data_IF_783690519249
#
_entry.id   IF_783690519249
#
_cell.length_a   1.000
_cell.length_b   1.000
_cell.length_c   1.000
_cell.angle_alpha   90.00
_cell.angle_beta   90.00
_cell.angle_gamma   90.00
#
_symmetry.space_group_name_H-M   'P 1'
#
loop_
_entity.id
_entity.type
_entity.pdbx_description
1 polymer ?
#
# COMPACT_ATOMS: atom_id res chain seq x y z
N UNK A 1 44.61 16.22 3.85
CA UNK A 1 43.05 16.70 3.09
C UNK A 1 42.79 15.67 1.70
N UNK A 2 43.65 14.67 1.49
CA UNK A 2 43.56 14.08 0.22
C UNK A 2 42.81 12.54 0.67
N UNK A 3 42.76 12.46 1.75
CA UNK A 3 42.55 11.17 2.92
C UNK A 3 40.87 11.30 3.59
N UNK A 4 40.56 12.35 3.38
CA UNK A 4 38.91 12.91 3.71
C UNK A 4 38.47 12.94 2.45
N UNK A 5 39.08 14.03 1.12
CA UNK A 5 38.66 13.82 -0.07
C UNK A 5 38.37 12.44 -0.34
N UNK A 6 39.37 11.14 -0.34
CA UNK A 6 38.54 10.00 -0.55
C UNK A 6 38.01 9.24 0.21
N UNK A 7 37.78 9.46 1.69
CA UNK A 7 36.37 9.18 2.26
C UNK A 7 35.37 9.99 2.20
N UNK A 8 34.98 11.00 1.77
CA UNK A 8 34.42 11.42 0.58
C UNK A 8 33.45 11.43 -0.07
N UNK A 9 34.49 10.65 -1.15
CA UNK A 9 34.53 9.88 -2.81
C UNK A 9 33.61 8.32 -2.34
N UNK A 10 34.13 7.84 -1.21
CA UNK A 10 34.09 6.42 -1.10
C UNK A 10 32.27 6.38 0.16
N UNK A 11 32.29 7.38 0.60
CA UNK A 11 30.96 7.75 1.37
C UNK A 11 29.81 7.92 -0.04
N UNK A 12 30.19 8.88 -0.96
CA UNK A 12 29.08 9.66 -2.21
C UNK A 12 29.20 8.42 -2.91
N UNK A 13 30.39 7.39 -2.47
CA UNK A 13 30.07 5.79 -3.57
C UNK A 13 28.76 5.08 -2.36
N UNK A 14 28.25 5.23 -1.30
CA UNK A 14 27.48 4.33 -0.67
C UNK A 14 26.52 5.38 -0.34
N UNK A 15 26.02 6.01 -1.35
CA UNK A 15 24.49 6.47 -1.24
C UNK A 15 23.16 5.66 -1.08
N UNK A 16 23.32 4.63 -0.98
CA UNK A 16 22.41 3.71 -0.25
C UNK A 16 22.20 3.41 0.97
N UNK A 17 23.01 4.27 1.62
CA UNK A 17 23.27 4.39 3.35
C UNK A 17 22.30 5.44 3.42
N UNK A 18 21.48 6.18 2.87
CA UNK A 18 20.40 7.35 2.34
C UNK A 18 19.25 6.64 2.72
N UNK A 19 18.88 5.59 2.58
CA UNK A 19 17.67 4.81 2.67
C UNK A 19 17.44 4.35 3.94
N UNK A 20 18.50 4.30 4.53
CA UNK A 20 18.48 4.03 6.64
C UNK A 20 17.75 5.27 7.00
N UNK A 21 17.85 6.62 6.10
CA UNK A 21 17.06 7.84 6.85
C UNK A 21 15.36 7.70 6.46
N UNK A 22 14.99 6.69 5.97
CA UNK A 22 13.71 6.45 5.60
C UNK A 22 13.13 6.52 6.86
N UNK A 23 13.28 5.86 7.89
CA UNK A 23 12.54 5.71 9.28
C UNK A 23 12.22 7.00 9.78
N UNK A 24 13.44 7.65 9.92
CA UNK A 24 13.58 8.87 10.81
C UNK A 24 12.22 9.73 9.87
N UNK A 25 12.66 9.75 8.36
CA UNK A 25 11.41 11.00 7.40
C UNK A 25 10.17 9.63 7.62
N UNK A 26 9.96 9.12 7.74
CA UNK A 26 8.41 8.18 7.65
C UNK A 26 7.54 8.43 9.23
N UNK A 27 8.26 8.36 10.33
CA UNK A 27 7.93 8.86 11.50
C UNK A 27 7.67 9.84 11.73
N UNK A 28 7.79 11.13 11.27
CA UNK A 28 7.46 12.24 11.21
C UNK A 28 5.52 11.94 11.33
N UNK A 29 5.24 12.43 12.78
CA UNK A 29 3.58 12.80 12.85
C UNK A 29 2.91 13.69 11.99
N UNK A 30 3.82 14.45 11.06
CA UNK A 30 2.77 15.25 10.11
C UNK A 30 2.13 14.15 8.76
N UNK A 31 3.20 13.18 8.49
CA UNK A 31 2.85 12.08 7.50
C UNK A 31 2.18 10.87 8.17
N UNK A 32 2.77 10.54 9.13
CA UNK A 32 1.87 9.61 10.09
C UNK A 32 0.13 10.06 9.94
N UNK A 33 0.33 10.97 10.57
CA UNK A 33 -0.92 11.59 10.41
C UNK A 33 -2.29 11.93 9.37
N UNK A 34 -1.59 12.37 7.97
CA UNK A 34 -2.02 12.63 7.13
C UNK A 34 -2.26 10.92 5.84
N UNK A 35 -1.58 9.77 6.71
CA UNK A 35 -1.92 8.81 6.24
C UNK A 35 -2.44 7.87 6.63
N UNK A 36 -2.84 8.30 7.65
CA UNK A 36 -4.05 7.65 8.92
C UNK A 36 -5.00 8.29 8.57
N UNK A 37 -5.33 9.55 8.62
CA UNK A 37 -6.46 10.22 7.74
C UNK A 37 -7.17 9.60 6.82
N UNK A 38 -6.26 9.49 5.46
CA UNK A 38 -6.56 8.63 4.31
C UNK A 38 -6.89 7.44 4.51
N UNK A 39 -6.04 6.73 5.58
CA UNK A 39 -6.65 5.30 5.68
C UNK A 39 -7.98 5.31 6.56
N UNK A 40 -8.28 6.16 7.48
CA UNK A 40 -9.28 6.82 8.63
C UNK A 40 -10.74 6.25 7.28
N UNK A 41 -10.50 7.10 5.82
CA UNK A 41 -11.17 7.55 5.05
C UNK A 41 -11.87 6.40 4.36
N UNK A 42 -11.20 6.04 4.10
CA UNK A 42 -10.77 4.34 3.22
C UNK A 42 -11.92 3.28 3.83
N UNK A 43 -11.58 3.24 5.16
CA UNK A 43 -12.04 2.16 6.16
C UNK A 43 -13.33 2.17 6.23
N UNK A 44 -13.88 3.91 6.55
CA UNK A 44 -14.87 4.30 6.73
C UNK A 44 -16.27 4.17 5.00
N UNK A 45 -15.25 4.31 4.34
CA UNK A 45 -16.33 3.95 2.91
C UNK A 45 -16.47 2.72 2.87
N UNK A 46 -14.77 1.70 2.88
CA UNK A 46 -15.44 0.37 2.75
C UNK A 46 -16.50 -0.50 3.90
N UNK A 47 -16.31 0.81 4.79
CA UNK A 47 -17.49 -0.43 5.87
C UNK A 47 -19.33 0.25 5.52
N UNK A 48 -18.94 1.47 4.95
CA UNK A 48 -19.90 1.80 4.60
C UNK A 48 -20.73 1.27 3.29
N UNK A 49 -20.46 0.99 2.65
CA UNK A 49 -20.55 -0.21 1.06
C UNK A 49 -20.43 -1.36 1.81
N UNK A 50 -19.99 -2.22 2.81
CA UNK A 50 -20.53 -3.64 3.27
C UNK A 50 -21.69 -3.91 4.37
N UNK A 51 -22.51 -2.94 3.91
CA UNK A 51 -24.19 -2.74 4.18
C UNK A 51 -24.64 -4.10 3.36
N UNK A 52 -24.35 -4.46 1.88
CA UNK A 52 -24.92 -5.31 1.63
C UNK A 52 -23.88 -6.67 1.74
N UNK A 53 -24.56 -7.68 2.92
CA UNK A 53 -23.53 -8.95 3.08
C UNK A 53 -23.46 -9.85 1.82
N UNK A 54 -22.13 -9.53 1.10
CA UNK A 54 -22.71 -10.35 0.09
C UNK A 54 -21.94 -11.84 0.35
N UNK A 55 -20.99 -11.41 0.80
CA UNK A 55 -19.85 -12.26 0.59
C UNK A 55 -20.04 -14.39 1.66
N UNK A 56 -20.26 -15.04 0.89
CA UNK A 56 -20.65 -16.48 1.43
C UNK A 56 -19.09 -16.88 2.34
N UNK A 57 -20.18 -17.43 3.86
CA UNK A 57 -18.50 -18.15 4.47
C UNK A 57 -19.23 -19.40 4.81
N UNK A 58 -18.14 -20.25 4.69
CA UNK A 58 -18.32 -22.14 5.02
C UNK A 58 -19.26 -22.05 6.62
N UNK A 59 -18.21 -21.71 7.63
CA UNK A 59 -19.01 -21.78 9.26
C UNK A 59 -18.39 -23.05 9.36
N UNK A 60 -17.42 -23.85 8.68
CA UNK A 60 -16.49 -24.69 9.78
C UNK A 60 -14.99 -23.86 9.30
N UNK A 61 -14.33 -24.42 10.39
CA UNK A 61 -12.80 -23.85 10.78
C UNK A 61 -12.19 -25.04 9.83
N UNK A 62 -10.22 -24.93 9.00
CA UNK A 62 -9.85 -26.07 8.26
C UNK A 62 -8.09 -25.95 9.24
N UNK A 63 -7.90 -26.89 9.52
CA UNK A 63 -6.46 -26.67 9.71
C UNK A 63 -5.35 -25.38 9.13
N UNK A 64 -5.73 -25.39 7.67
CA UNK A 64 -4.90 -24.08 7.70
C UNK A 64 -5.19 -22.78 7.59
N UNK A 65 -6.45 -23.15 8.09
CA UNK A 65 -7.27 -21.71 8.51
C UNK A 65 -6.68 -21.61 10.19
N UNK A 66 -6.37 -22.18 11.27
CA UNK A 66 -5.96 -22.05 12.34
C UNK A 66 -4.35 -21.28 11.72
N UNK A 67 -3.76 -21.80 11.18
CA UNK A 67 -2.51 -21.12 10.73
C UNK A 67 -2.13 -19.61 10.12
N UNK A 68 -3.02 -19.38 9.28
CA UNK A 68 -3.67 -18.28 9.03
C UNK A 68 -4.43 -17.01 10.64
N UNK A 69 -4.97 -17.92 10.90
CA UNK A 69 -5.69 -16.81 12.56
C UNK A 69 -4.44 -16.64 13.35
N UNK A 70 -3.42 -17.35 13.04
CA UNK A 70 -2.35 -17.00 14.52
C UNK A 70 -1.54 -15.08 13.11
N UNK A 71 -1.34 -14.61 12.30
CA UNK A 71 -1.32 -14.10 11.50
C UNK A 71 -2.18 -12.97 11.49
N UNK A 72 -3.11 -13.45 11.22
CA UNK A 72 -4.94 -12.22 11.70
C UNK A 72 -4.29 -11.83 13.04
N UNK A 73 -5.01 -12.69 13.84
CA UNK A 73 -5.53 -12.64 15.12
C UNK A 73 -7.05 -13.10 15.51
N UNK A 74 -7.33 -13.70 14.56
CA UNK A 74 -8.93 -13.90 14.77
C UNK A 74 -9.20 -15.08 14.07
N UNK A 75 -10.15 -15.47 14.80
CA UNK A 75 -10.68 -16.96 13.57
C UNK A 75 -10.89 -16.49 12.76
N UNK A 76 -10.36 -16.56 11.22
CA UNK A 76 -10.94 -15.85 10.04
C UNK A 76 -11.69 -17.36 9.52
N UNK A 77 -13.14 -17.37 9.71
CA UNK A 77 -13.62 -18.67 9.09
C UNK A 77 -13.20 -18.07 7.67
N UNK A 78 -13.29 -19.77 6.59
CA UNK A 78 -12.86 -19.76 5.44
C UNK A 78 -14.18 -19.05 4.82
N UNK A 79 -13.80 -18.03 4.08
CA UNK A 79 -14.64 -17.54 2.71
C UNK A 79 -14.49 -17.73 1.25
N UNK A 80 -15.17 -17.47 0.60
CA UNK A 80 -15.09 -17.68 -0.73
C UNK A 80 -14.00 -16.98 -1.04
N UNK A 81 -13.40 -16.11 -0.73
CA UNK A 81 -12.30 -15.55 -1.26
C UNK A 81 -10.56 -16.50 -0.88
N UNK A 82 -11.00 -17.36 0.44
CA UNK A 82 -10.18 -17.93 0.59
C UNK A 82 -9.77 -19.15 -0.24
N UNK A 83 -11.46 -19.74 -0.60
CA UNK A 83 -11.56 -20.93 -1.36
C UNK A 83 -10.82 -20.50 -2.68
N UNK A 84 -10.82 -19.40 -3.02
CA UNK A 84 -10.77 -18.29 -5.13
C UNK A 84 -9.20 -19.06 -4.32
N UNK A 85 -8.56 -18.69 -3.70
CA UNK A 85 -6.81 -18.54 -3.79
C UNK A 85 -6.46 -19.59 -3.47
N UNK A 86 -7.09 -20.57 -2.83
CA UNK A 86 -6.17 -21.58 -1.95
C UNK A 86 -6.98 -22.94 -3.10
N UNK A 87 -7.98 -23.04 -3.98
CA UNK A 87 -8.31 -24.28 -4.52
C UNK A 87 -9.31 -23.85 -5.56
N UNK A 88 -8.41 -23.14 -6.59
CA UNK A 88 -10.04 -22.30 -7.25
C UNK A 88 -10.79 -23.37 -8.38
N UNK A 89 -10.21 -24.42 -8.42
CA UNK A 89 -10.99 -25.58 -9.25
C UNK A 89 -12.46 -25.68 -8.20
N UNK A 90 -12.53 -25.41 -6.78
CA UNK A 90 -13.62 -25.84 -6.06
C UNK A 90 -14.50 -24.86 -5.73
N UNK A 91 -13.60 -23.71 -6.35
CA UNK A 91 -14.46 -22.49 -5.90
C UNK A 91 -16.13 -22.57 -6.15
N UNK A 92 -16.67 -22.82 -7.63
CA UNK A 92 -18.00 -22.86 -7.66
C UNK A 92 -18.80 -24.17 -6.76
N UNK A 93 -18.52 -25.14 -6.73
CA UNK A 93 -19.02 -26.06 -5.57
C UNK A 93 -18.93 -25.33 -4.27
N UNK A 94 -18.53 -24.34 -3.75
CA UNK A 94 -18.28 -24.11 -2.44
C UNK A 94 -19.15 -23.17 -2.16
N UNK A 95 -19.73 -21.83 -3.69
CA UNK A 95 -20.44 -21.05 -3.51
C UNK A 95 -21.93 -21.91 -3.53
N UNK A 96 -22.38 -22.64 -4.70
CA UNK A 96 -23.48 -23.75 -4.49
C UNK A 96 -23.30 -24.53 -3.17
N UNK A 97 -22.86 -24.51 -2.33
CA UNK A 97 -23.30 -25.54 -1.17
C UNK A 97 -23.21 -24.43 0.05
N UNK A 98 -22.98 -23.24 0.06
CA UNK A 98 -23.04 -22.84 1.23
C UNK A 98 -23.87 -21.12 0.83
N UNK A 99 -24.49 -21.23 -0.40
CA UNK A 99 -24.89 -19.84 -0.91
C UNK A 99 -26.13 -19.79 0.15
N UNK A 100 -26.84 -20.86 0.57
CA UNK A 100 -28.77 -21.16 1.16
C UNK A 100 -28.05 -20.81 3.06
N UNK A 101 -26.99 -21.09 3.71
CA UNK A 101 -26.41 -20.38 4.56
C UNK A 101 -26.84 -19.16 5.07
N UNK A 102 -27.14 -18.62 6.56
CA UNK A 102 -27.51 -17.19 7.03
C UNK A 102 -25.48 -16.66 7.35
N UNK A 103 -24.80 -17.54 7.15
CA UNK A 103 -23.66 -16.36 7.38
C UNK A 103 -23.23 -15.88 6.34
N UNK A 104 -23.04 -14.47 5.97
CA UNK A 104 -22.95 -13.58 5.47
C UNK A 104 -22.03 -12.41 6.01
N UNK A 105 -20.51 -12.45 5.63
CA UNK A 105 -19.83 -11.00 5.60
C UNK A 105 -19.62 -9.94 4.25
N UNK A 106 -19.34 -8.74 4.84
CA UNK A 106 -19.16 -7.81 3.64
C UNK A 106 -17.96 -7.76 2.68
N UNK A 107 -17.72 -7.28 1.34
CA UNK A 107 -16.87 -7.93 0.79
C UNK A 107 -15.60 -6.81 1.45
N UNK A 108 -15.62 -5.48 2.00
CA UNK A 108 -14.40 -5.16 2.47
C UNK A 108 -13.39 -5.18 3.99
N UNK A 109 -14.69 -6.01 4.58
CA UNK A 109 -14.53 -6.96 5.69
C UNK A 109 -13.42 -7.95 5.40
N UNK A 110 -14.13 -8.80 4.95
CA UNK A 110 -13.12 -9.92 4.01
C UNK A 110 -12.11 -9.17 3.41
N UNK A 111 -12.22 -8.90 2.12
CA UNK A 111 -10.83 -8.57 1.29
C UNK A 111 -9.75 -7.68 2.26
N UNK A 112 -9.89 -6.80 3.27
CA UNK A 112 -8.77 -6.11 4.06
C UNK A 112 -8.33 -7.35 5.48
N UNK A 113 -9.24 -7.96 5.52
CA UNK A 113 -8.34 -8.64 6.58
C UNK A 113 -7.95 -10.21 6.53
N UNK A 114 -7.87 -10.54 4.88
CA UNK A 114 -7.03 -11.34 3.81
C UNK A 114 -5.82 -10.29 3.91
N UNK A 115 -5.74 -9.48 2.99
CA UNK A 115 -4.87 -8.43 2.60
C UNK A 115 -3.81 -8.11 3.92
N UNK A 116 -4.44 -7.68 5.21
CA UNK A 116 -3.54 -7.59 6.13
C UNK A 116 -2.84 -8.55 7.04
N UNK A 117 -3.54 -9.71 6.59
CA UNK A 117 -3.18 -10.99 7.51
C UNK A 117 -1.79 -11.65 6.48
N UNK A 118 -1.94 -11.43 4.91
CA UNK A 118 -0.73 -11.63 3.97
C UNK A 118 0.36 -10.66 3.69
N UNK A 119 0.15 -9.34 4.73
CA UNK A 119 0.82 -8.31 4.50
C UNK A 119 1.85 -8.38 5.84
N UNK A 120 1.53 -8.77 6.85
CA UNK A 120 1.90 -9.90 8.04
C UNK A 120 2.72 -10.52 7.89
N UNK A 121 2.37 -11.69 7.23
CA UNK A 121 3.36 -12.53 6.86
C UNK A 121 4.65 -12.52 5.78
N UNK A 122 3.88 -11.61 5.02
CA UNK A 122 5.00 -10.81 4.08
C UNK A 122 6.24 -10.19 4.71
N UNK A 123 5.87 -9.24 5.50
CA UNK A 123 7.20 -8.71 6.46
C UNK A 123 7.72 -9.47 7.36
N UNK A 124 7.19 -10.79 7.88
CA UNK A 124 7.60 -11.38 8.74
C UNK A 124 8.83 -12.54 7.98
N UNK A 125 8.41 -12.33 6.77
CA UNK A 125 8.96 -13.67 5.53
C UNK A 125 10.25 -12.98 5.29
N UNK A 126 10.21 -11.35 4.69
CA UNK A 126 10.73 -10.52 4.40
C UNK A 126 12.38 -10.63 5.29
N UNK A 127 12.05 -9.80 6.27
CA UNK A 127 12.98 -9.59 7.28
C UNK A 127 13.80 -10.93 8.19
N UNK A 128 13.57 -12.68 7.81
CA UNK A 128 14.30 -13.42 7.94
C UNK A 128 14.95 -14.11 6.54
N UNK A 129 14.46 -13.11 5.39
CA UNK A 129 14.66 -13.19 4.28
C UNK A 129 14.38 -14.55 3.40
N UNK A 130 13.16 -14.76 3.93
CA UNK A 130 12.70 -16.14 2.71
C UNK A 130 11.58 -15.64 2.18
N UNK A 131 12.36 -15.12 0.74
CA UNK A 131 11.90 -14.88 -0.63
C UNK A 131 10.18 -15.32 -0.57
N UNK A 132 10.06 -17.01 -0.71
CA UNK A 132 9.03 -18.20 -1.26
C UNK A 132 8.27 -17.35 -0.44
N UNK A 133 8.16 -17.16 0.44
CA UNK A 133 6.66 -17.00 1.32
C UNK A 133 6.47 -15.27 1.57
N UNK A 134 7.51 -14.52 0.65
CA UNK A 134 6.96 -13.28 0.33
C UNK A 134 6.20 -12.89 -0.73
N UNK A 135 6.76 -13.74 -2.12
CA UNK A 135 6.01 -13.65 -2.95
C UNK A 135 4.55 -14.63 -3.20
N UNK A 136 4.85 -15.64 -2.61
CA UNK A 136 3.19 -16.16 -2.30
C UNK A 136 2.47 -15.29 -2.04
N UNK A 137 2.67 -14.49 -0.97
CA UNK A 137 1.97 -13.51 -0.29
C UNK A 137 1.71 -12.56 -0.79
N UNK A 138 2.43 -12.20 -1.72
CA UNK A 138 2.06 -11.03 -2.61
C UNK A 138 1.17 -11.38 -3.45
N UNK A 139 1.17 -12.63 -4.59
CA UNK A 139 0.82 -12.58 -5.17
C UNK A 139 -0.63 -13.49 -4.89
N UNK A 140 -0.82 -13.66 -3.32
CA UNK A 140 -2.28 -14.20 -2.85
C UNK A 140 -3.24 -12.54 -3.18
N UNK A 141 -2.48 -11.33 -1.99
CA UNK A 141 -2.97 -10.20 -2.19
C UNK A 141 -3.38 -9.49 -3.55
N UNK A 142 -2.61 -9.95 -4.74
CA UNK A 142 -3.00 -9.71 -6.18
C UNK A 142 -4.23 -10.52 -7.10
N UNK A 143 -4.07 -11.84 -6.16
CA UNK A 143 -5.52 -12.31 -6.52
C UNK A 143 -6.61 -12.50 -5.70
N UNK A 144 -6.16 -11.84 -4.46
CA UNK A 144 -7.68 -11.45 -3.64
C UNK A 144 -8.42 -9.99 -4.53
N UNK A 145 -6.97 -9.19 -4.87
CA UNK A 145 -7.95 -8.21 -5.47
C UNK A 145 -8.82 -8.49 -7.06
N UNK A 146 -7.77 -9.52 -8.10
CA UNK A 146 -8.87 -10.00 -8.74
C UNK A 146 -10.18 -10.18 -8.62
N UNK A 147 -9.90 -11.60 -7.60
CA UNK A 147 -11.39 -12.34 -7.15
C UNK A 147 -12.47 -10.78 -6.44
N UNK A 148 -12.04 -10.01 -5.97
CA UNK A 148 -13.22 -8.80 -5.90
C UNK A 148 -13.65 -8.04 -6.73
N UNK A 149 -12.62 -7.41 -7.76
CA UNK A 149 -13.06 -7.47 -9.27
C UNK A 149 -13.95 -8.29 -10.34
N UNK A 150 -13.35 -9.58 -10.04
CA UNK A 150 -14.35 -10.82 -10.78
C UNK A 150 -15.79 -11.19 -10.32
N UNK A 151 -15.78 -11.17 -9.44
CA UNK A 151 -17.19 -11.37 -8.46
C UNK A 151 -17.91 -10.02 -7.67
N UNK A 152 -17.23 -9.14 -7.48
CA UNK A 152 -17.65 -7.78 -6.90
C UNK A 152 -17.55 -6.41 -7.83
N UNK A 153 -17.84 -6.67 -9.08
CA UNK A 153 -17.01 -5.71 -10.13
C UNK A 153 -17.35 -4.60 -9.52
N UNK A 154 -18.78 -3.84 -9.46
CA UNK A 154 -19.20 -2.55 -9.34
C UNK A 154 -18.68 -1.47 -7.64
N UNK A 155 -18.74 -2.78 -6.78
CA UNK A 155 -18.29 -2.37 -5.19
C UNK A 155 -16.73 -2.14 -5.76
N UNK A 156 -15.49 -3.37 -6.46
CA UNK A 156 -14.53 -2.80 -6.48
C UNK A 156 -13.88 -1.66 -7.08
N UNK A 157 -14.99 -1.31 -8.13
CA UNK A 157 -14.17 -0.35 -8.93
C UNK A 157 -14.76 1.07 -7.91
N UNK A 158 -15.63 0.99 -7.42
CA UNK A 158 -15.81 2.12 -6.31
C UNK A 158 -15.07 2.28 -5.37
N UNK A 159 -14.91 1.26 -4.86
CA UNK A 159 -13.16 1.34 -3.70
C UNK A 159 -12.32 1.74 -4.17
N UNK A 160 -11.48 0.74 -5.56
CA UNK A 160 -10.28 1.21 -5.97
C UNK A 160 -10.49 2.64 -6.41
N UNK A 161 -11.77 3.15 -7.07
CA UNK A 161 -11.49 4.51 -7.45
C UNK A 161 -11.26 5.65 -5.98
N UNK A 162 -12.37 5.15 -5.19
CA UNK A 162 -11.79 6.11 -3.23
C UNK A 162 -10.41 5.96 -2.78
N UNK A 163 -9.90 5.07 -2.92
CA UNK A 163 -8.55 4.29 -2.99
C UNK A 163 -7.78 5.13 -3.68
N UNK A 164 -7.60 5.41 -4.73
CA UNK A 164 -7.20 6.02 -6.19
C UNK A 164 -6.60 7.58 -5.56
N UNK A 165 -8.02 7.83 -5.15
CA UNK A 165 -8.18 9.56 -4.79
C UNK A 165 -7.40 9.98 -3.53
N UNK A 166 -7.68 9.35 -2.70
CA UNK A 166 -7.38 9.06 -1.18
C UNK A 166 -5.82 9.20 -0.63
N UNK A 167 -4.85 8.36 -1.62
CA UNK A 167 -3.61 7.50 -1.61
C UNK A 167 -3.06 8.48 -3.01
N UNK A 168 -4.12 8.91 -3.84
CA UNK A 168 -3.22 10.18 -4.96
C UNK A 168 -2.62 11.49 -4.15
N UNK A 169 -3.45 12.21 -2.90
CA UNK A 169 -3.77 13.03 -2.52
C UNK A 169 -2.40 12.98 -1.15
N UNK A 170 -2.55 11.91 -0.55
CA UNK A 170 -1.93 11.41 0.54
C UNK A 170 -0.80 11.09 0.02
N UNK A 171 -0.63 10.03 -0.79
CA UNK A 171 1.05 9.61 -1.19
C UNK A 171 1.76 11.40 -1.52
N UNK A 172 1.32 12.11 -2.97
CA UNK A 172 1.62 13.18 -2.55
C UNK A 172 2.33 14.47 -1.89
N UNK A 173 1.33 14.54 -0.90
CA UNK A 173 1.34 15.12 0.78
C UNK A 173 3.04 14.77 1.36
N UNK A 174 2.82 13.48 1.41
CA UNK A 174 4.09 12.60 2.29
C UNK A 174 5.26 12.47 0.91
N UNK A 175 5.24 12.38 0.08
CA UNK A 175 6.74 12.66 -0.91
C UNK A 175 6.59 14.52 -0.81
N UNK A 176 5.71 15.15 -0.57
CA UNK A 176 6.37 16.37 -0.69
C UNK A 176 7.11 16.40 0.21
N UNK A 177 6.43 16.39 1.51
CA UNK A 177 7.17 16.49 3.06
C UNK A 177 9.10 15.48 3.16
N UNK A 178 8.14 14.33 2.56
CA UNK A 178 9.92 13.73 2.49
C UNK A 178 11.11 14.16 1.70
N UNK A 179 10.83 14.90 0.51
CA UNK A 179 11.18 15.40 -0.52
C UNK A 179 11.99 16.77 0.36
N UNK A 180 11.45 17.62 1.03
CA UNK A 180 11.89 18.46 1.47
C UNK A 180 12.71 18.32 2.45
N UNK A 181 12.31 17.42 3.29
CA UNK A 181 13.51 16.70 4.49
C UNK A 181 14.04 16.72 4.21
N UNK A 182 14.25 15.42 3.04
CA UNK A 182 15.94 14.92 2.80
C UNK A 182 16.62 15.75 1.85
N UNK A 183 15.89 16.60 1.32
CA UNK A 183 17.02 17.51 0.41
C UNK A 183 17.54 18.96 0.87
N UNK A 184 16.58 19.65 1.98
CA UNK A 184 16.91 20.89 2.27
C UNK A 184 17.08 20.75 4.18
N UNK A 185 16.76 19.72 4.63
CA UNK A 185 16.62 19.13 6.34
C UNK A 185 14.99 20.06 6.80
N UNK A 186 14.33 20.66 5.61
CA UNK A 186 13.14 21.22 5.82
C UNK A 186 11.94 20.40 6.41
N UNK A 187 11.38 21.00 7.80
CA UNK A 187 10.11 20.17 8.51
C UNK A 187 9.26 21.11 7.81
N UNK A 188 8.83 20.45 6.23
CA UNK A 188 7.22 21.13 5.94
C UNK A 188 6.56 20.47 6.87
N UNK A 189 4.93 21.29 7.44
CA UNK A 189 4.19 21.28 8.06
C UNK A 189 3.01 20.42 7.23
N UNK A 190 1.71 19.50 8.04
CA UNK A 190 0.59 19.00 7.13
C UNK A 190 0.34 20.00 6.34
N UNK A 191 -0.39 21.02 6.31
CA UNK A 191 -1.12 21.71 5.81
C UNK A 191 -0.63 22.23 4.19
N UNK A 192 0.55 22.62 4.05
CA UNK A 192 1.53 23.06 3.08
C UNK A 192 1.30 21.80 2.26
N UNK A 193 2.08 20.79 2.73
CA UNK A 193 2.24 19.06 1.89
C UNK A 193 0.71 19.20 1.26
N UNK A 194 -0.46 19.15 1.85
CA UNK A 194 -1.50 18.81 1.35
C UNK A 194 -1.92 19.80 0.21
N UNK A 195 -1.84 21.42 0.37
CA UNK A 195 -2.07 21.95 -0.15
C UNK A 195 -1.14 21.60 -1.90
N UNK A 196 -0.25 21.85 -2.00
CA UNK A 196 0.56 21.04 -2.63
C UNK A 196 -0.24 20.53 -3.74
N UNK A 197 -0.28 18.65 -2.86
CA UNK A 197 -0.66 18.08 -3.63
C UNK A 197 -2.30 17.99 -3.76
N UNK A 198 -2.96 18.96 -3.70
CA UNK A 198 -4.37 19.00 -3.72
C UNK A 198 -4.00 20.13 -5.49
N UNK A 199 -3.02 20.85 -5.17
CA UNK A 199 -2.78 21.56 -6.72
C UNK A 199 -2.73 20.77 -7.68
N UNK A 200 -1.46 19.71 -7.63
CA UNK A 200 -1.26 18.97 -8.44
C UNK A 200 -2.40 17.32 -8.57
N UNK A 201 -3.01 17.39 -8.02
CA UNK A 201 -3.98 16.27 -7.52
C UNK A 201 -4.01 15.60 -9.32
N UNK A 202 -4.60 16.17 -10.13
CA UNK A 202 -4.67 15.99 -11.58
C UNK A 202 -3.44 14.88 -12.19
N UNK A 203 -2.40 15.48 -12.00
CA UNK A 203 -1.23 14.89 -12.13
C UNK A 203 -1.07 13.37 -11.41
N UNK A 204 -0.88 13.89 -10.49
CA UNK A 204 -1.09 13.00 -9.52
C UNK A 204 -2.28 11.32 -8.93
N UNK A 205 -3.15 11.94 -9.55
CA UNK A 205 -4.31 10.70 -9.58
C UNK A 205 -3.67 10.21 -11.49
N UNK A 206 -3.91 10.77 -12.58
CA UNK A 206 -3.52 10.11 -13.92
C UNK A 206 -2.09 9.86 -13.91
N UNK A 207 -1.20 9.92 -13.30
CA UNK A 207 -0.06 9.03 -13.22
C UNK A 207 0.14 7.59 -13.28
N UNK A 208 -0.34 7.30 -12.03
CA UNK A 208 -1.07 5.90 -12.22
C UNK A 208 -1.92 5.34 -13.24
N UNK A 209 -2.40 6.16 -13.56
CA UNK A 209 -3.87 5.60 -14.87
C UNK A 209 -3.02 5.44 -16.00
N UNK A 210 -2.12 6.82 -16.50
CA UNK A 210 -1.34 6.20 -17.78
C UNK A 210 -1.07 5.30 -18.50
N UNK A 211 -0.54 4.27 -17.29
CA UNK A 211 -0.01 3.13 -18.16
C UNK A 211 -1.03 2.37 -18.21
N UNK A 212 -2.13 2.14 -17.41
CA UNK A 212 -3.17 0.86 -17.61
C UNK A 212 -3.94 1.78 -18.23
N UNK A 213 -4.25 2.84 -18.99
CA UNK A 213 -4.75 3.29 -20.05
C UNK A 213 -4.03 2.79 -21.21
N UNK A 214 -3.00 2.95 -21.60
CA UNK A 214 -2.10 2.45 -22.40
C UNK A 214 -2.14 1.23 -22.66
N UNK A 215 -1.81 0.39 -21.88
CA UNK A 215 -2.39 -0.97 -21.66
C UNK A 215 -3.64 -1.66 -22.50
N UNK A 216 -4.71 -0.63 -22.42
CA UNK A 216 -6.21 -0.93 -22.15
C UNK A 216 -6.02 -0.31 -24.06
N UNK A 217 -5.16 0.68 -24.47
CA UNK A 217 -5.85 1.04 -25.69
C UNK A 217 -4.60 0.03 -26.43
N UNK A 218 -3.85 -0.61 -26.14
CA UNK A 218 -2.87 -1.11 -26.78
C UNK A 218 -3.61 -2.70 -26.78
N UNK A 219 -4.44 -3.15 -25.83
CA UNK A 219 -4.97 -4.17 -25.67
C UNK A 219 -6.51 -4.35 -26.88
N UNK A 220 -6.81 -3.05 -26.98
CA UNK A 220 -8.15 -3.24 -27.71
C UNK A 220 -7.46 -3.44 -29.17
N UNK A 221 -6.62 -3.25 -29.64
CA UNK A 221 -6.06 -3.15 -31.07
C UNK A 221 -6.07 -4.75 -31.03
N UNK A 222 -5.39 -5.55 -30.14
CA UNK A 222 -5.24 -6.80 -30.03
C UNK A 222 -6.59 -7.50 -30.34
N UNK A 223 -7.85 -7.15 -29.57
CA UNK A 223 -9.28 -7.76 -29.53
C UNK A 223 -9.77 -7.31 -31.00
N UNK A 224 -9.08 -6.53 -31.74
CA UNK A 224 -9.88 -6.01 -32.55
C UNK A 224 -9.25 -6.82 -33.65
N UNK A 225 -7.96 -7.26 -33.87
CA UNK A 225 -7.57 -8.00 -34.54
C UNK A 225 -8.19 -9.78 -34.28
N UNK A 226 -8.22 -9.69 -32.83
CA UNK A 226 -9.14 -10.84 -32.78
C UNK A 226 -10.70 -10.96 -33.31
N UNK A 227 -11.16 -10.45 -33.30
CA UNK A 227 -12.37 -10.51 -33.94
C UNK A 227 -12.43 -10.74 -35.54
N UNK A 228 -11.22 -9.80 -36.08
CA UNK A 228 -11.06 -10.49 -37.37
C UNK A 228 -10.86 -11.79 -37.58
N UNK A 229 -10.07 -12.39 -36.79
CA UNK A 229 -9.55 -13.38 -36.84
C UNK A 229 -11.02 -15.08 -37.14
N UNK A 230 -12.49 -14.29 -36.93
CA UNK A 230 -13.91 -14.93 -36.47
C UNK A 230 -14.25 -15.21 -37.98
N UNK A 231 -13.61 -14.71 -38.78
CA UNK A 231 -14.04 -14.18 -40.67
C UNK A 231 -14.07 -16.12 -40.99
N UNK A 232 -14.91 -16.96 -41.60
CA UNK A 232 -14.71 -18.16 -42.33
C UNK A 232 -13.66 -17.85 -43.27
N UNK A 233 -12.97 -18.94 -43.32
CA UNK A 233 -11.61 -18.94 -44.67
C UNK A 233 -10.55 -17.86 -44.19
N UNK A 234 -11.48 -16.56 -44.64
CA UNK A 234 -10.09 -15.08 -44.60
C UNK A 234 -9.95 -15.01 -43.45
N UNK A 235 -10.32 -15.03 -42.07
CA UNK A 235 -9.76 -14.37 -40.90
C UNK A 235 -8.44 -15.05 -40.59
N UNK A 236 -8.26 -16.15 -40.79
CA UNK A 236 -7.26 -16.87 -40.48
C UNK A 236 -5.87 -16.46 -40.96
N UNK A 237 -5.91 -16.23 -42.84
CA UNK A 237 -5.06 -15.52 -43.39
C UNK A 237 -4.77 -13.81 -42.70
N UNK A 238 -5.61 -13.07 -42.73
CA UNK A 238 -5.70 -11.74 -42.29
C UNK A 238 -4.95 -11.91 -41.25
N UNK A 239 -5.56 -12.51 -39.81
CA UNK A 239 -4.55 -12.52 -38.75
C UNK A 239 -2.95 -12.90 -39.19
N UNK A 240 -2.97 -13.85 -39.81
CA UNK A 240 -1.26 -14.29 -40.26
C UNK A 240 -0.36 -13.10 -40.50
N UNK A 241 -1.18 -12.26 -41.34
CA UNK A 241 -0.59 -11.10 -41.82
C UNK A 241 -0.48 -9.48 -40.98
N UNK A 242 -1.69 -9.98 -40.32
CA UNK A 242 -1.24 -8.83 -38.80
C UNK A 242 -0.97 -9.16 -37.70
N UNK A 243 -0.52 -10.42 -37.62
CA UNK A 243 0.01 -10.88 -36.61
C UNK A 243 1.18 -9.91 -36.12
N UNK A 244 2.20 -9.42 -37.18
CA UNK A 244 3.37 -8.43 -36.68
C UNK A 244 3.08 -7.41 -35.98
N UNK A 245 1.55 -6.57 -36.15
CA UNK A 245 1.13 -5.64 -35.54
C UNK A 245 0.66 -6.55 -33.94
N UNK A 246 0.18 -7.47 -33.98
CA UNK A 246 -0.19 -7.81 -32.46
C UNK A 246 1.38 -8.26 -31.90
N UNK A 247 1.97 -8.58 -32.21
CA UNK A 247 3.59 -8.63 -31.34
C UNK A 247 3.71 -7.22 -31.17
N UNK A 248 4.19 -6.41 -31.71
CA UNK A 248 4.52 -4.99 -31.63
C UNK A 248 3.47 -4.54 -30.34
N UNK A 249 1.98 -4.60 -30.35
CA UNK A 249 1.07 -4.32 -29.28
C UNK A 249 1.49 -4.87 -28.23
N UNK A 250 1.78 -6.47 -28.42
CA UNK A 250 2.14 -7.28 -26.92
C UNK A 250 3.51 -6.96 -26.63
N UNK A 251 4.60 -6.47 -27.45
CA UNK A 251 6.17 -5.86 -27.04
C UNK A 251 5.63 -4.47 -26.20
N UNK A 252 4.77 -3.45 -26.67
CA UNK A 252 4.44 -2.36 -25.88
C UNK A 252 3.94 -2.38 -24.63
N UNK A 253 3.12 -3.13 -24.86
CA UNK A 253 1.87 -4.23 -23.44
C UNK A 253 2.86 -4.42 -22.18
N UNK A 254 3.76 -5.42 -23.17
CA UNK A 254 4.82 -5.97 -21.76
C UNK A 254 6.08 -5.07 -21.32
N UNK A 255 6.45 -4.31 -22.47
CA UNK A 255 7.26 -3.06 -21.57
C UNK A 255 6.37 -1.79 -20.54
N UNK A 256 4.81 -1.59 -20.93
CA UNK A 256 4.15 -0.99 -20.44
C UNK A 256 4.11 -2.07 -18.54
N UNK A 257 3.81 -2.58 -18.90
CA UNK A 257 3.27 -3.41 -17.80
C UNK A 257 4.84 -3.49 -16.88
N UNK A 258 6.04 -4.07 -17.37
CA UNK A 258 7.35 -4.19 -16.51
C UNK A 258 7.60 -2.21 -16.08
N UNK A 259 7.62 -1.76 -16.85
CA UNK A 259 7.46 -0.45 -16.67
C UNK A 259 6.71 0.41 -15.21
N UNK A 260 5.43 -0.04 -15.51
CA UNK A 260 4.07 0.48 -14.57
C UNK A 260 4.78 -0.25 -13.24
N UNK A 261 5.20 -1.69 -13.33
CA UNK A 261 5.32 -2.44 -12.19
C UNK A 261 6.62 -2.02 -11.10
N UNK A 262 7.79 -1.44 -11.63
CA UNK A 262 8.52 -0.54 -11.19
C UNK A 262 8.69 0.80 -11.29
N UNK A 263 8.24 1.78 -11.87
CA UNK A 263 7.81 2.89 -11.86
C UNK A 263 6.39 3.56 -11.47
N UNK A 264 5.60 2.88 -11.06
CA UNK A 264 4.38 3.44 -10.23
C UNK A 264 4.90 4.18 -9.12
N UNK A 265 5.94 3.60 -8.02
CA UNK A 265 6.50 4.02 -6.69
C UNK A 265 7.17 5.20 -6.92
N UNK A 266 7.87 5.79 -7.92
CA UNK A 266 8.46 6.74 -8.32
C UNK A 266 7.42 7.51 -8.92
N UNK A 267 6.63 7.70 -9.36
CA UNK A 267 5.84 8.30 -10.32
C UNK A 267 5.37 9.80 -9.61
N UNK A 268 4.93 9.70 -8.32
CA UNK A 268 4.21 11.06 -7.34
C UNK A 268 5.74 11.23 -6.72
N UNK A 269 6.75 10.67 -6.72
CA UNK A 269 8.22 11.99 -6.30
C UNK A 269 8.74 12.59 -7.49
N UNK A 270 8.40 11.86 -8.67
CA UNK A 270 9.08 12.76 -10.00
C UNK A 270 8.18 14.04 -9.85
N UNK A 271 6.54 13.50 -9.94
CA UNK A 271 5.30 15.26 -9.97
C UNK A 271 5.95 16.13 -8.75
N UNK A 272 6.71 15.59 -7.67
CA UNK A 272 7.21 16.38 -6.36
C UNK A 272 8.17 17.27 -6.44
N UNK A 273 9.42 16.58 -7.13
CA UNK A 273 11.04 17.22 -7.14
C UNK A 273 10.63 18.00 -8.60
N UNK A 274 9.78 18.03 -9.55
CA UNK A 274 9.96 18.81 -10.86
C UNK A 274 8.72 18.90 -11.37
N UNK A 275 7.70 19.15 -10.22
CA UNK A 275 6.71 19.77 -10.93
C UNK A 275 6.06 19.44 -11.73
N UNK A 276 6.81 18.33 -12.90
CA UNK A 276 5.91 17.78 -13.79
C UNK A 276 4.51 17.17 -14.16
N UNK A 277 4.05 16.98 -15.29
CA UNK A 277 3.01 16.61 -15.73
C UNK A 277 3.02 15.20 -15.33
N UNK A 278 1.50 14.13 -15.32
CA UNK A 278 1.48 12.55 -15.60
C UNK A 278 1.95 12.16 -16.87
N UNK A 279 1.87 12.72 -17.74
CA UNK A 279 3.41 12.06 -18.83
C UNK A 279 4.53 11.76 -18.69
N UNK A 280 5.12 13.08 -18.33
CA UNK A 280 6.82 13.38 -18.22
C UNK A 280 6.89 12.46 -16.74
N UNK A 281 6.09 12.53 -15.55
CA UNK A 281 6.23 11.68 -14.31
C UNK A 281 6.58 10.02 -14.92
N UNK A 282 5.37 9.34 -15.71
CA UNK A 282 5.49 8.24 -16.34
C UNK A 282 7.07 7.89 -17.13
N UNK A 283 6.94 9.06 -18.41
CA UNK A 283 8.48 8.46 -19.09
C UNK A 283 9.50 8.84 -18.17
N UNK A 284 9.97 9.43 -17.24
CA UNK A 284 11.07 9.87 -16.32
C UNK A 284 11.03 8.26 -14.99
N UNK A 285 10.12 8.28 -14.44
CA UNK A 285 9.89 6.56 -13.82
C UNK A 285 10.42 5.41 -14.89
N UNK A 286 9.52 5.33 -15.91
CA UNK A 286 9.89 4.09 -16.57
C UNK A 286 11.70 4.25 -17.08
N UNK A 287 11.94 5.50 -17.87
CA UNK A 287 13.54 5.27 -18.17
C UNK A 287 14.21 5.31 -17.27
N UNK A 288 14.24 5.44 -15.79
CA UNK A 288 14.90 4.96 -14.50
C UNK A 288 14.72 3.82 -14.14
N UNK A 289 13.91 3.47 -14.32
CA UNK A 289 14.06 1.53 -13.71
C UNK A 289 14.75 1.33 -15.22
N UNK A 290 14.40 1.49 -16.28
CA UNK A 290 15.18 0.99 -17.68
C UNK A 290 16.52 1.29 -17.61
N UNK A 291 16.71 2.37 -17.25
CA UNK A 291 18.35 2.81 -17.41
C UNK A 291 19.26 2.09 -16.47
N UNK A 292 18.77 1.94 -15.46
CA UNK A 292 19.60 1.39 -13.94
C UNK A 292 18.96 -0.08 -13.12
N UNK A 293 18.26 -0.90 -13.44
CA UNK A 293 17.30 -2.00 -13.48
C UNK A 293 17.30 -2.20 -11.90
N UNK A 294 19.13 -2.80 -11.89
CA UNK A 294 19.69 -3.23 -11.08
C UNK A 294 19.90 -2.70 -9.61
N UNK A 295 20.27 -1.50 -9.99
CA UNK A 295 20.26 -0.35 -9.26
C UNK A 295 19.06 -0.13 -8.43
N UNK A 296 18.01 -0.07 -9.27
CA UNK A 296 16.89 0.03 -8.41
C UNK A 296 16.98 -1.20 -7.86
N UNK A 297 16.24 -1.90 -8.14
CA UNK A 297 16.06 -3.19 -7.79
C UNK A 297 16.91 -3.12 -6.64
N UNK A 298 18.25 -3.48 -6.16
CA UNK A 298 18.96 -2.99 -5.13
C UNK A 298 18.00 -1.86 -4.07
N UNK A 299 18.29 -1.07 -4.35
CA UNK A 299 17.41 0.20 -3.69
C UNK A 299 15.72 -0.39 -2.82
N UNK A 300 15.37 -0.91 -3.81
CA UNK A 300 13.79 -0.87 -3.87
C UNK A 300 13.92 -2.78 -2.47
N UNK A 301 14.97 -3.45 -2.78
CA UNK A 301 14.65 -4.75 -1.71
C UNK A 301 15.45 -3.82 -0.38
N UNK A 302 16.62 -3.47 -0.56
CA UNK A 302 17.56 -2.87 0.50
C UNK A 302 16.19 -2.04 1.02
N UNK A 303 15.11 -1.07 0.82
CA UNK A 303 13.99 -0.56 1.31
C UNK A 303 13.01 -0.96 2.19
N UNK A 304 12.82 -2.35 1.28
CA UNK A 304 11.66 -3.28 1.67
C UNK A 304 12.11 -4.12 2.60
N UNK A 305 13.35 -4.45 3.08
CA UNK A 305 14.09 -5.19 4.12
C UNK A 305 14.10 -4.37 5.10
N UNK A 306 14.57 -2.92 4.85
CA UNK A 306 14.64 -2.21 6.30
C UNK A 306 13.32 -1.61 6.90
N UNK A 307 12.17 -1.63 5.70
CA UNK A 307 10.96 -1.17 5.90
C UNK A 307 10.49 -2.39 6.66
N UNK A 308 10.22 -3.40 6.33
CA UNK A 308 10.13 -4.56 6.96
C UNK A 308 10.12 -4.78 8.55
N UNK A 309 11.73 -4.58 8.86
CA UNK A 309 12.44 -4.36 10.04
C UNK A 309 11.67 -3.25 11.01
N UNK A 310 11.76 -2.30 10.24
CA UNK A 310 11.11 -0.98 11.26
C UNK A 310 9.97 -1.36 11.19
N UNK A 311 8.55 -1.84 10.30
CA UNK A 311 7.41 -2.30 10.62
C UNK A 311 7.38 -3.09 12.02
N UNK A 312 8.15 -3.98 12.26
CA UNK A 312 8.36 -5.36 13.05
C UNK A 312 8.71 -5.02 14.28
N UNK A 313 9.67 -3.28 14.52
CA UNK A 313 9.95 -2.65 15.60
C UNK A 313 9.25 -1.67 15.89
N UNK A 314 8.06 -1.07 14.91
CA UNK A 314 6.87 -0.19 15.14
C UNK A 314 5.99 -0.85 16.31
N UNK A 315 5.69 -2.21 15.27
CA UNK A 315 4.62 -2.45 15.96
C UNK A 315 4.94 -3.81 17.45
N UNK A 316 6.16 -4.03 17.58
CA UNK A 316 6.75 -4.07 18.80
C UNK A 316 6.27 -3.45 19.65
N UNK A 317 6.54 -1.85 19.48
CA UNK A 317 6.35 -1.30 20.53
C UNK A 317 5.15 -0.81 20.76
N UNK A 318 4.45 -1.34 19.94
CA UNK A 318 2.95 -1.08 20.14
C UNK A 318 2.23 -2.03 20.55
N UNK A 319 2.55 -3.20 20.69
CA UNK A 319 2.33 -4.48 21.55
C UNK A 319 3.00 -4.36 22.86
N UNK A 320 4.46 -3.76 23.52
CA UNK A 320 4.36 -3.48 24.52
C UNK A 320 4.05 -2.78 25.22
N UNK A 321 3.31 -1.48 24.72
CA UNK A 321 2.92 -0.42 25.41
C UNK A 321 1.22 -1.01 25.80
N UNK A 322 0.60 -1.93 24.81
CA UNK A 322 -0.60 -2.45 24.71
C UNK A 322 -0.62 -3.48 26.08
N UNK A 323 0.61 -4.65 25.93
CA UNK A 323 1.22 -5.94 26.93
C UNK A 323 0.89 -5.16 28.13
N UNK A 324 2.41 -4.20 28.50
CA UNK A 324 2.45 -3.47 29.68
C UNK A 324 0.93 -2.65 30.74
N UNK A 325 0.45 -2.27 29.95
CA UNK A 325 -0.60 -1.43 29.97
C UNK A 325 -1.47 -2.56 30.54
N UNK A 326 -1.72 -3.94 30.34
CA UNK A 326 -2.66 -4.56 30.10
C UNK A 326 -1.68 -5.47 31.57
N UNK A 327 -0.91 -5.45 31.89
CA UNK A 327 -0.25 -6.06 33.06
C UNK A 327 -0.51 -5.42 33.76
N UNK A 328 -0.32 -3.99 33.98
CA UNK A 328 -0.95 -3.18 35.16
C UNK A 328 -2.47 -3.06 35.80
N UNK A 329 -3.05 -3.22 34.82
CA UNK A 329 -3.97 -3.51 34.80
C UNK A 329 -5.12 -4.95 35.92
N UNK A 330 -4.52 -5.78 35.38
CA UNK A 330 -4.54 -7.25 35.54
C UNK A 330 -3.85 -7.52 37.08
N UNK A 331 -3.10 -6.80 37.30
CA UNK A 331 -2.58 -6.54 38.58
C UNK A 331 -3.55 -6.22 39.77
N UNK A 332 -4.95 -5.33 39.21
CA UNK A 332 -5.59 -4.56 40.37
C UNK A 332 -7.18 -4.89 39.93
N UNK A 333 -7.69 -5.70 38.90
CA UNK A 333 -8.88 -6.29 38.82
C UNK A 333 -8.59 -7.87 38.80
N UNK A 334 -9.02 -8.02 39.79
CA UNK A 334 -9.41 -9.52 40.46
C UNK A 334 -11.01 -9.99 40.23
N UNK A 335 -12.05 -9.77 39.30
CA UNK A 335 -12.78 -9.53 39.39
C UNK A 335 -13.55 -10.79 38.03
N UNK A 336 -14.12 -11.49 38.56
CA UNK A 336 -15.04 -12.44 37.34
C UNK A 336 -15.57 -11.45 36.27
N UNK A 337 -16.26 -11.95 35.56
CA UNK A 337 -17.07 -11.60 34.02
C UNK A 337 -18.41 -11.44 34.99
N UNK A 338 -19.45 -10.42 34.74
CA UNK A 338 -20.42 -10.78 35.10
C UNK A 338 -21.74 -11.73 34.64
N UNK A 339 -21.73 -12.68 33.65
CA UNK A 339 -21.82 -13.60 32.89
C UNK A 339 -21.43 -14.49 32.41
N UNK A 340 -19.58 -14.31 32.43
CA UNK A 340 -19.13 -15.48 31.72
C UNK A 340 -17.73 -15.41 33.50
N UNK A 341 -18.47 -16.97 34.33
CA UNK A 341 -17.97 -16.84 35.37
C UNK A 341 -17.07 -17.79 35.57
N UNK A 342 -16.14 -18.01 34.22
CA UNK A 342 -14.85 -18.60 34.09
C UNK A 342 -13.33 -17.70 33.15
N UNK A 343 -14.22 -16.61 32.85
CA UNK A 343 -12.99 -15.69 32.19
C UNK A 343 -13.36 -14.17 33.32
N UNK A 344 -11.86 -13.71 33.44
CA UNK A 344 -11.85 -12.50 34.39
C UNK A 344 -12.36 -11.50 33.43
N UNK A 345 -13.12 -10.30 34.23
CA UNK A 345 -13.70 -9.14 33.72
C UNK A 345 -12.59 -8.09 32.81
N UNK A 346 -11.23 -8.48 33.08
CA UNK A 346 -10.50 -7.89 32.02
C UNK A 346 -10.58 -8.24 30.59
N UNK A 347 -10.37 -9.53 30.53
CA UNK A 347 -10.52 -10.86 29.39
C UNK A 347 -11.59 -10.62 28.60
N UNK A 348 -12.44 -10.87 29.52
CA UNK A 348 -14.01 -10.27 28.58
C UNK A 348 -14.14 -8.49 28.25
N UNK A 349 -13.04 -7.83 28.59
CA UNK A 349 -13.54 -6.44 28.12
C UNK A 349 -12.22 -6.11 26.93
N UNK A 350 -11.48 -6.05 27.78
CA UNK A 350 -10.02 -6.09 26.67
C UNK A 350 -9.77 -7.65 26.51
N UNK A 351 -9.65 -8.32 25.59
CA UNK A 351 -9.06 -9.53 25.10
C UNK A 351 -7.35 -9.14 24.93
N UNK A 352 -6.64 -10.18 25.34
CA UNK A 352 -5.28 -10.06 25.63
C UNK A 352 -4.68 -9.64 24.28
N UNK A 353 -3.96 -8.70 23.47
CA UNK A 353 -2.61 -8.37 23.05
C UNK A 353 -2.12 -9.40 22.33
N UNK A 354 -1.91 -9.92 21.31
CA UNK A 354 -0.78 -10.86 20.87
C UNK A 354 -0.07 -9.87 20.01
N UNK A 355 1.46 -10.16 19.54
CA UNK A 355 1.91 -9.99 18.72
C UNK A 355 1.64 -9.24 17.06
N UNK A 356 0.87 -10.51 16.32
CA UNK A 356 0.50 -10.03 15.22
C UNK A 356 -1.36 -10.05 15.68
N UNK A 357 -2.10 -10.05 16.77
CA UNK A 357 -3.56 -9.69 17.29
C UNK A 357 -3.47 -8.95 18.14
N UNK A 358 -3.21 -7.64 17.63
CA UNK A 358 -3.20 -6.14 18.49
C UNK A 358 -4.84 -6.18 19.60
N UNK A 359 -5.62 -6.30 17.70
CA UNK A 359 -7.18 -5.88 18.55
C UNK A 359 -7.92 -7.16 19.78
N UNK A 360 -7.21 -8.80 19.06
CA UNK A 360 -7.70 -9.97 19.98
C UNK A 360 -9.08 -10.45 19.49
N UNK A 361 -9.25 -11.83 19.82
CA UNK A 361 -10.11 -12.50 19.35
C UNK A 361 -11.63 -12.05 20.11
N UNK A 362 -12.64 -11.13 18.96
CA UNK A 362 -13.55 -11.02 19.58
C UNK A 362 -14.63 -12.35 19.47
N UNK A 363 -14.42 -13.24 20.35
CA UNK A 363 -14.92 -14.03 21.05
C UNK A 363 -16.38 -14.35 21.05
N UNK A 364 -17.63 -14.36 20.71
CA UNK A 364 -19.08 -13.97 21.17
C UNK A 364 -19.36 -14.14 22.64
N UNK A 365 -18.73 -13.42 23.61
CA UNK A 365 -18.87 -13.42 24.88
C UNK A 365 -20.11 -12.50 25.33
N UNK A 366 -21.12 -12.92 25.90
CA UNK A 366 -22.25 -12.90 26.72
C UNK A 366 -21.88 -11.54 27.45
N UNK A 367 -22.01 -10.23 27.04
CA UNK A 367 -21.81 -9.18 27.94
C UNK A 367 -22.78 -8.71 28.74
N UNK A 368 -22.51 -7.99 29.85
CA UNK A 368 -23.93 -6.70 29.84
C UNK A 368 -23.33 -5.73 29.40
N UNK A 369 -24.36 -4.58 29.22
CA UNK A 369 -24.72 -3.38 28.66
C UNK A 369 -23.64 -2.46 29.13
N UNK A 370 -23.14 -2.55 30.28
CA UNK A 370 -21.98 -1.40 30.63
C UNK A 370 -20.37 -2.30 30.18
N UNK A 371 -20.34 -3.12 29.97
CA UNK A 371 -19.11 -4.11 29.70
C UNK A 371 -18.96 -4.25 28.22
N UNK A 372 -20.54 -3.95 27.22
CA UNK A 372 -19.92 -4.00 26.29
C UNK A 372 -19.42 -2.68 25.66
N UNK A 373 -20.07 -1.51 26.23
CA UNK A 373 -19.62 -0.25 26.18
C UNK A 373 -18.19 0.27 26.39
N UNK A 374 -17.49 -0.55 27.53
CA UNK A 374 -16.22 -0.29 27.94
C UNK A 374 -15.58 -1.26 26.89
N UNK A 375 -15.72 -2.39 26.71
CA UNK A 375 -15.08 -3.19 25.29
C UNK A 375 -15.01 -2.34 23.55
N UNK A 376 -16.34 -1.96 23.73
CA UNK A 376 -16.44 -0.73 22.24
C UNK A 376 -15.32 0.32 22.49
N UNK A 377 -15.22 1.05 23.76
CA UNK A 377 -14.61 2.17 23.93
C UNK A 377 -13.26 1.80 23.84
N UNK A 378 -12.67 0.84 24.50
CA UNK A 378 -11.56 -0.25 24.27
C UNK A 378 -10.74 -0.62 23.13
N UNK A 379 -11.76 -1.40 22.26
CA UNK A 379 -11.46 -1.70 21.16
C UNK A 379 -11.69 -0.29 19.92
N UNK A 380 -11.82 0.57 20.08
CA UNK A 380 -11.82 1.69 18.97
C UNK A 380 -10.50 2.09 19.69
N UNK A 381 -9.70 2.67 20.78
CA UNK A 381 -8.04 2.89 20.78
C UNK A 381 -7.73 1.97 20.52
N UNK A 382 -7.23 0.28 20.96
CA UNK A 382 -6.84 0.01 20.11
C UNK A 382 -6.58 -0.34 18.36
N UNK A 383 -8.04 -0.17 18.22
CA UNK A 383 -8.30 -0.10 16.33
C UNK A 383 -7.21 1.69 16.22
N UNK A 384 -7.43 2.91 16.85
CA UNK A 384 -6.04 3.76 16.56
C UNK A 384 -5.22 3.68 16.63
N UNK A 385 -4.30 2.61 17.16
CA UNK A 385 -3.27 1.87 17.61
C UNK A 385 -2.88 1.11 16.08
N UNK A 386 -3.46 0.26 16.07
CA UNK A 386 -3.48 -0.58 15.20
C UNK A 386 -3.30 0.13 13.86
N UNK A 387 -4.40 1.42 13.53
CA UNK A 387 -4.30 1.92 11.82
C UNK A 387 -2.94 3.07 11.93
N UNK A 388 -2.26 3.31 13.29
CA UNK A 388 -1.19 4.19 13.22
C UNK A 388 -0.13 3.43 12.81
N UNK A 389 0.00 1.99 12.93
CA UNK A 389 0.86 0.99 12.66
C UNK A 389 1.00 1.04 10.96
N UNK A 390 -0.51 0.53 10.58
CA UNK A 390 -1.13 0.58 9.10
C UNK A 390 -0.17 2.17 8.32
N UNK A 391 -0.69 3.49 9.04
CA UNK A 391 -0.43 4.18 8.29
C UNK A 391 1.16 5.09 8.36
N UNK A 392 2.00 4.34 9.24
CA UNK A 392 3.43 4.02 9.31
C UNK A 392 3.97 3.38 8.24
N UNK A 393 3.45 2.61 7.67
CA UNK A 393 3.87 1.55 6.32
C UNK A 393 3.54 2.33 5.34
N UNK A 394 2.35 3.03 5.11
CA UNK A 394 2.26 3.37 4.07
C UNK A 394 2.87 4.64 3.96
N UNK A 395 3.44 5.67 5.05
CA UNK A 395 4.29 6.71 5.04
C UNK A 395 5.48 6.64 4.58
N UNK A 396 6.27 4.84 5.16
CA UNK A 396 7.18 4.71 4.78
C UNK A 396 7.54 4.09 3.34
N UNK A 397 6.47 3.63 2.73
CA UNK A 397 6.32 3.46 1.33
C UNK A 397 6.48 4.43 0.49
N UNK A 398 5.62 5.45 0.54
CA UNK A 398 5.82 7.04 -0.02
C UNK A 398 7.49 7.56 0.20
N UNK A 399 7.75 7.92 1.46
CA UNK A 399 9.10 8.30 1.61
C UNK A 399 10.42 7.40 1.44
N UNK A 400 10.40 6.49 1.20
CA UNK A 400 11.28 5.38 0.36
C UNK A 400 11.24 5.60 -0.97
N UNK A 401 10.30 5.69 -1.97
CA UNK A 401 9.66 6.15 -3.22
C UNK A 401 10.23 7.64 -3.59
N UNK A 402 10.13 7.97 -2.55
CA UNK A 402 10.83 9.49 -3.21
C UNK A 402 12.48 9.89 -2.67
N UNK A 403 12.80 8.78 -2.08
CA UNK A 403 14.52 8.69 -1.61
C UNK A 403 15.19 8.20 -2.75
N UNK A 404 14.23 6.70 -3.02
CA UNK A 404 15.10 6.02 -4.03
C UNK A 404 14.93 7.18 -5.35
N UNK A 405 13.74 7.32 -5.71
CA UNK A 405 14.00 8.41 -7.03
C UNK A 405 15.12 9.65 -6.60
N UNK A 406 15.42 10.32 -5.65
CA UNK A 406 16.13 11.12 -5.31
C UNK A 406 17.86 10.64 -5.32
N UNK A 407 18.18 9.44 -5.34
CA UNK A 407 19.21 8.86 -5.30
C UNK A 407 19.46 8.08 -6.79
N UNK A 408 18.36 7.72 -7.83
CA UNK A 408 18.28 7.76 -8.95
C UNK A 408 18.71 8.87 -10.15
N UNK A 409 18.22 9.53 -9.76
CA UNK A 409 17.90 11.33 -10.26
C UNK A 409 19.47 11.67 -10.18
N UNK A 410 20.28 11.60 -8.98
CA UNK A 410 21.48 11.90 -8.87
C UNK A 410 22.74 11.15 -9.33
N UNK A 411 22.34 9.77 -9.92
CA UNK A 411 23.31 8.85 -10.40
C UNK A 411 22.99 9.06 -11.95
N UNK A 412 21.92 9.02 -12.62
CA UNK A 412 21.09 9.44 -14.01
C UNK A 412 21.73 10.56 -14.44
N UNK A 413 21.44 11.32 -13.73
CA UNK A 413 21.58 12.45 -14.71
C UNK A 413 22.28 13.95 -13.61
N UNK A 414 22.66 13.35 -13.17
CA UNK A 414 23.60 13.89 -12.02
C UNK A 414 23.46 15.13 -11.20
N UNK A 415 21.90 15.49 -11.36
CA UNK A 415 21.36 16.36 -10.19
C UNK A 415 21.71 16.06 -8.75
N UNK A 416 22.06 17.22 -8.26
CA UNK A 416 22.37 17.38 -6.60
C UNK A 416 21.34 16.78 -5.76
N UNK A 417 21.58 16.14 -4.43
CA UNK A 417 20.51 16.16 -3.39
C UNK A 417 20.11 16.97 -2.93
N UNK A 418 19.89 18.05 -3.14
CA UNK A 418 18.94 19.36 -2.15
C UNK A 418 18.39 19.73 -3.47
N UNK A 419 18.51 19.77 -4.47
CA UNK A 419 17.60 20.66 -5.49
C UNK A 419 16.24 19.72 -5.50
N UNK A 420 15.12 20.14 -5.39
CA UNK A 420 13.58 20.64 -4.73
C UNK A 420 13.02 21.36 -5.85
N UNK A 421 12.44 21.13 -6.23
CA UNK A 421 11.09 22.44 -6.56
C UNK A 421 10.59 23.25 -5.74
N UNK A 422 11.04 24.48 -5.97
CA UNK A 422 10.29 25.02 -4.40
C UNK A 422 9.29 26.88 -5.28
N UNK A 423 8.37 26.78 -4.91
CA UNK A 423 7.22 27.90 -5.95
C UNK A 423 7.83 29.17 -5.60
N UNK A 424 8.41 29.52 -4.60
CA UNK A 424 8.68 30.50 -3.90
C UNK A 424 10.31 31.08 -4.98
N UNK A 425 11.08 29.94 -5.19
CA UNK A 425 11.97 29.98 -5.94
C UNK A 425 12.12 30.34 -7.36
N UNK A 426 10.79 29.45 -8.03
CA UNK A 426 10.73 30.04 -8.99
C UNK A 426 9.91 31.53 -9.28
N UNK A 427 9.30 31.66 -8.39
CA UNK A 427 8.48 32.89 -8.95
C UNK A 427 9.54 34.39 -8.66
N UNK A 428 10.20 33.86 -7.72
CA UNK A 428 11.49 35.29 -7.55
C UNK A 428 12.50 35.23 -9.01
N UNK A 429 12.58 33.94 -9.25
CA UNK A 429 13.08 33.86 -10.53
C UNK A 429 12.71 34.11 -12.02
N UNK A 430 11.14 34.18 -11.92
CA UNK A 430 10.59 35.00 -12.74
C UNK A 430 10.15 36.16 -12.99
N UNK A 431 9.68 36.93 -11.68
CA UNK A 431 10.22 38.31 -11.45
C UNK A 431 11.46 38.92 -11.42
N UNK A 432 12.37 38.52 -11.33
CA UNK A 432 13.96 38.73 -11.66
C UNK A 432 14.12 38.84 -13.17
N UNK A 433 14.16 37.44 -13.95
CA UNK A 433 13.81 37.57 -15.06
C UNK A 433 12.63 38.57 -16.27
N UNK A 434 11.89 39.13 -15.54
CA UNK A 434 11.09 40.21 -15.75
C UNK A 434 11.42 41.58 -15.57
N UNK A 435 12.43 41.64 -14.40
CA UNK A 435 13.08 42.75 -13.99
C UNK A 435 14.09 43.35 -14.81
N UNK A 436 14.90 42.15 -15.37
CA UNK A 436 15.93 42.22 -16.48
C UNK A 436 15.51 42.41 -17.65
N UNK A 437 14.40 42.04 -18.37
CA UNK A 437 13.66 41.95 -19.37
C UNK A 437 13.50 43.97 -19.69
N UNK A 438 12.99 44.26 -18.39
CA UNK A 438 12.36 45.96 -18.71
C UNK A 438 13.63 46.70 -18.36
N UNK A 439 14.81 45.98 -18.06
CA UNK A 439 15.84 47.21 -17.65
C UNK A 439 17.03 47.41 -19.03
N UNK A 440 17.24 46.35 -19.88
CA UNK A 440 17.65 46.18 -20.87
C UNK A 440 17.04 46.43 -22.30
#
# INVERSE_FOLDING_TARGET
MAEQKNLAQCCDGLLFLNIFKTFRTAIQPARILTAFFALTLLFVAGWQMDFSKTVIVSGKVTRQDLGTSELTGSLTWPTELHCFVGAPERFEGYIERYKDKPYKQGVFKVWSSFCIARLNRAAASIAVLRFDNFVTSLSECILAAVWALKYHTLYSIILFVIALILFSAAGGAICRGAALQFSRDERCGITPCIKFALKKFISLFCAPLAPMIFIAVCGLVVLVFGLIANIPWAGEILLAIAFIFVLIAGLCMALAIIGAAGGINLMPSVIVYENSDAFDAVNKSCSYVYTKPWRFSFYALLAAVYGAVCYLFVRFFAFLMLAVSRLFLSIIIWTDGSKAERLNKLDVIWPKPEFFNLLGDGLEISRNLTESFAAGVIYLFVLVVTGLIIAFVISFYFSAGTIIYCLLRNKIDNTPLDNVFIEAEQTAQLEQAQSDEQSG
#
